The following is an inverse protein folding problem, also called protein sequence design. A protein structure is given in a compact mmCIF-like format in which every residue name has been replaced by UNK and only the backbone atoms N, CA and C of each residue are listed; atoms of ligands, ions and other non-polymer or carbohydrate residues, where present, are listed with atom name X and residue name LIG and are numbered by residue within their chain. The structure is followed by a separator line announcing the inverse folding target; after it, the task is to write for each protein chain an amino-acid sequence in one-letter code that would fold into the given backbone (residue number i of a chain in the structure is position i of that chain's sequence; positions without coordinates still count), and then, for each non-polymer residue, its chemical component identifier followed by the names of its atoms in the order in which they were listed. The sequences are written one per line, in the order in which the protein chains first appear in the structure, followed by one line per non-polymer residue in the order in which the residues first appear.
data_IF_480049140115
#
_entry.id   IF_480049140115
#
_cell.length_a   1.000
_cell.length_b   1.000
_cell.length_c   1.000
_cell.angle_alpha   90.00
_cell.angle_beta   90.00
_cell.angle_gamma   90.00
#
_symmetry.space_group_name_H-M   'P 1'
#
loop_
_entity.id
_entity.type
_entity.pdbx_description
1 polymer ?
#
# COMPACT_ATOMS: atom_id res chain seq x y z
N UNK A 1 -35.66 30.87 27.24
CA UNK A 1 -34.27 30.94 26.07
C UNK A 1 -32.83 30.34 26.15
N UNK A 2 -32.27 31.05 26.67
CA UNK A 2 -30.93 30.53 26.90
C UNK A 2 -30.64 29.24 26.89
N UNK A 3 -31.11 28.05 27.64
CA UNK A 3 -31.36 26.85 27.41
C UNK A 3 -31.52 26.12 26.17
N UNK A 4 -32.05 26.41 25.73
CA UNK A 4 -32.64 25.79 24.17
C UNK A 4 -31.30 26.69 23.11
N UNK A 5 -31.35 27.57 23.21
CA UNK A 5 -29.72 27.82 22.20
C UNK A 5 -28.40 27.38 22.61
N UNK A 6 -27.80 26.50 23.75
CA UNK A 6 -27.23 26.30 24.59
C UNK A 6 -27.67 24.46 23.72
N UNK A 7 -28.37 23.83 24.03
CA UNK A 7 -29.18 22.82 23.22
C UNK A 7 -28.78 22.62 21.96
N UNK A 8 -29.15 23.85 21.11
CA UNK A 8 -29.43 23.58 19.72
C UNK A 8 -27.42 23.96 19.27
N UNK A 9 -26.80 24.77 20.18
CA UNK A 9 -25.51 24.51 19.72
C UNK A 9 -24.42 23.42 20.41
N UNK A 10 -24.64 22.91 21.07
CA UNK A 10 -24.05 21.42 21.33
C UNK A 10 -24.91 19.86 20.20
N UNK A 11 -26.10 19.95 20.44
CA UNK A 11 -26.48 19.34 18.81
C UNK A 11 -25.95 19.82 17.52
N UNK A 12 -25.57 21.13 17.12
CA UNK A 12 -24.74 21.33 15.89
C UNK A 12 -22.97 21.11 16.13
N UNK A 13 -22.35 21.29 17.12
CA UNK A 13 -21.47 20.68 17.50
C UNK A 13 -20.83 19.27 17.60
N UNK A 14 -21.86 18.69 17.64
CA UNK A 14 -22.03 17.03 18.13
C UNK A 14 -21.97 16.50 16.86
N UNK A 15 -23.09 17.12 15.78
CA UNK A 15 -23.28 16.77 14.14
C UNK A 15 -21.79 17.09 13.38
N UNK A 16 -21.22 18.20 13.74
CA UNK A 16 -19.83 18.57 13.08
C UNK A 16 -18.62 17.09 13.29
N UNK A 17 -18.63 16.89 14.68
CA UNK A 17 -17.70 16.54 15.07
C UNK A 17 -18.13 14.66 14.86
N UNK A 18 -19.14 14.02 14.65
CA UNK A 18 -20.05 13.30 13.77
C UNK A 18 -19.38 13.13 12.40
N UNK A 19 -19.36 14.03 11.65
CA UNK A 19 -18.76 13.92 10.22
C UNK A 19 -18.00 13.88 9.95
N UNK A 20 -16.84 14.51 10.67
CA UNK A 20 -15.26 14.78 10.88
C UNK A 20 -14.93 13.42 10.90
N UNK A 21 -15.46 12.33 12.10
CA UNK A 21 -14.79 11.05 12.51
C UNK A 21 -15.64 10.35 11.22
N UNK A 22 -16.72 10.57 10.42
CA UNK A 22 -17.18 9.95 9.49
C UNK A 22 -16.04 9.94 7.82
N UNK A 23 -15.67 11.46 8.17
CA UNK A 23 -14.38 11.69 7.21
C UNK A 23 -13.20 10.61 7.18
N UNK A 24 -13.05 10.86 8.72
CA UNK A 24 -11.90 10.48 8.97
C UNK A 24 -11.29 8.67 9.01
N UNK A 25 -12.45 8.07 9.41
CA UNK A 25 -12.61 6.84 8.92
C UNK A 25 -12.92 5.65 7.73
N UNK A 26 -13.32 7.06 6.60
CA UNK A 26 -13.54 6.65 5.40
C UNK A 26 -12.24 6.66 4.65
N UNK A 27 -11.64 7.55 5.13
CA UNK A 27 -10.11 7.90 4.82
C UNK A 27 -8.90 6.33 5.24
N UNK A 28 -9.28 6.37 6.84
CA UNK A 28 -8.79 5.01 7.09
C UNK A 28 -9.46 3.43 5.86
N UNK A 29 -10.51 3.46 6.04
CA UNK A 29 -10.94 2.44 5.04
C UNK A 29 -9.92 2.23 3.57
N UNK A 30 -10.01 3.18 3.39
CA UNK A 30 -9.38 3.53 2.04
C UNK A 30 -7.57 3.26 1.51
N UNK A 31 -7.20 3.15 2.99
CA UNK A 31 -5.70 3.06 3.34
C UNK A 31 -5.59 1.23 3.12
N UNK A 32 -6.57 1.21 4.18
CA UNK A 32 -6.42 -0.26 4.25
C UNK A 32 -6.89 -0.87 3.17
N UNK A 33 -7.92 -0.74 2.62
CA UNK A 33 -7.80 -1.64 0.92
C UNK A 33 -6.73 -1.42 -0.42
N UNK A 34 -6.38 -0.08 -0.09
CA UNK A 34 -5.17 0.36 -0.85
C UNK A 34 -4.12 -0.59 -0.65
N UNK A 35 -3.58 -0.98 0.63
CA UNK A 35 -2.21 -1.67 1.59
C UNK A 35 -2.75 -3.00 1.73
N UNK A 36 -4.37 -3.82 1.30
CA UNK A 36 -4.76 -5.00 1.76
C UNK A 36 -4.26 -6.03 0.65
N UNK A 37 -3.95 -5.58 -0.79
CA UNK A 37 -3.39 -6.32 -1.81
C UNK A 37 -1.43 -6.80 -1.45
N UNK A 38 -0.63 -6.39 -0.82
CA UNK A 38 -0.05 -6.61 0.03
C UNK A 38 -0.07 -7.97 1.18
N UNK A 39 -0.62 -7.68 2.23
CA UNK A 39 -1.14 -8.29 3.28
C UNK A 39 -1.62 -9.53 2.54
N UNK A 40 -2.06 -9.76 1.47
CA UNK A 40 -2.37 -11.33 0.77
C UNK A 40 -1.51 -12.30 1.28
N UNK A 41 -0.44 -11.93 1.76
CA UNK A 41 0.98 -13.17 2.15
C UNK A 41 0.90 -13.02 3.44
N UNK A 42 0.83 -14.23 4.25
CA UNK A 42 1.28 -14.06 5.36
C UNK A 42 2.82 -13.79 5.29
N UNK A 43 2.79 -13.93 7.39
CA UNK A 43 4.41 -12.98 7.36
C UNK A 43 5.44 -14.21 7.20
N UNK A 44 5.47 -15.28 7.44
CA UNK A 44 5.67 -17.08 6.87
C UNK A 44 6.21 -17.03 5.71
N UNK A 45 5.45 -15.77 4.58
CA UNK A 45 6.30 -16.45 3.06
C UNK A 45 7.26 -15.32 3.23
N UNK A 46 7.59 -14.11 3.30
CA UNK A 46 8.35 -12.94 4.09
C UNK A 46 9.58 -13.60 4.54
N UNK A 47 9.34 -14.70 5.62
CA UNK A 47 10.41 -15.35 5.97
C UNK A 47 11.16 -16.55 5.47
N UNK A 48 10.82 -16.76 4.77
CA UNK A 48 11.03 -18.26 3.68
C UNK A 48 12.68 -17.30 2.70
N UNK A 49 13.82 -18.24 2.53
CA UNK A 49 14.89 -17.96 2.52
C UNK A 49 15.13 -17.26 1.03
N UNK A 50 14.72 -17.74 -0.13
CA UNK A 50 14.34 -16.90 -1.55
C UNK A 50 13.40 -15.89 -1.49
N UNK A 51 12.69 -15.36 -0.39
CA UNK A 51 11.81 -14.21 -0.21
C UNK A 51 12.79 -13.23 0.21
N UNK A 52 13.09 -13.85 1.23
CA UNK A 52 14.59 -12.86 2.29
C UNK A 52 15.62 -12.06 1.08
N UNK A 53 15.89 -13.44 0.05
CA UNK A 53 17.20 -12.92 -0.98
C UNK A 53 16.47 -11.62 -1.89
N UNK A 54 15.01 -12.01 -2.32
CA UNK A 54 13.88 -11.15 -3.22
C UNK A 54 13.98 -9.50 -2.88
N UNK A 55 14.00 -9.87 -0.99
CA UNK A 55 13.92 -8.38 -0.35
C UNK A 55 15.24 -7.85 -0.36
N UNK A 56 16.19 -8.63 -0.44
CA UNK A 56 17.90 -7.89 -0.04
C UNK A 56 17.84 -7.39 -1.83
N UNK A 57 17.54 -8.38 -2.61
CA UNK A 57 17.59 -7.29 -3.65
C UNK A 57 16.77 -6.18 -3.98
N UNK A 58 15.46 -6.13 -3.66
CA UNK A 58 14.82 -5.02 -3.66
C UNK A 58 15.31 -3.71 -2.80
N UNK A 59 16.00 -3.79 -1.79
CA UNK A 59 16.90 -2.75 -0.97
C UNK A 59 17.92 -2.32 -1.82
N UNK A 60 19.14 -3.42 -2.19
CA UNK A 60 20.74 -3.26 -2.70
C UNK A 60 20.06 -2.58 -4.12
N UNK A 61 19.45 -3.26 -5.03
CA UNK A 61 19.76 -2.98 -6.62
C UNK A 61 18.70 -1.47 -6.64
N UNK A 62 19.20 -0.80 -7.76
CA UNK A 62 18.86 0.58 -8.29
C UNK A 62 17.71 0.16 -9.23
N UNK A 63 16.29 -0.23 -8.69
CA UNK A 63 14.95 -0.50 -9.56
C UNK A 63 14.53 1.03 -9.36
N UNK A 64 14.67 1.53 -10.89
CA UNK A 64 13.68 2.51 -11.38
C UNK A 64 12.46 2.67 -10.95
N UNK A 65 11.76 3.52 -10.55
CA UNK A 65 10.42 3.34 -10.02
C UNK A 65 9.53 4.35 -10.82
N UNK A 66 8.74 4.65 -11.31
CA UNK A 66 7.93 5.68 -11.93
C UNK A 66 6.46 5.42 -11.99
N UNK A 67 5.66 5.92 -10.83
CA UNK A 67 4.65 5.51 -10.43
C UNK A 67 3.35 6.99 -11.16
N UNK A 68 2.27 5.71 -12.01
CA UNK A 68 1.33 6.33 -12.51
C UNK A 68 0.34 6.52 -11.59
N UNK A 69 0.05 6.14 -10.74
CA UNK A 69 -0.83 6.08 -9.40
C UNK A 69 0.17 5.93 -7.95
N UNK A 70 0.26 7.13 -7.45
CA UNK A 70 0.87 7.08 -6.19
C UNK A 70 -0.24 6.04 -4.69
N UNK A 71 -1.50 6.73 -4.93
CA UNK A 71 -2.98 6.62 -4.25
C UNK A 71 -3.15 4.68 -4.94
N UNK A 72 -2.60 4.31 -5.65
CA UNK A 72 -3.34 2.72 -5.64
C UNK A 72 -1.87 1.90 -6.08
N UNK A 73 -0.89 2.60 -5.41
CA UNK A 73 0.37 2.15 -5.61
C UNK A 73 0.83 1.15 -6.78
N UNK A 74 0.83 1.64 -7.86
CA UNK A 74 0.76 1.25 -9.23
C UNK A 74 2.01 1.64 -10.04
N UNK A 75 3.27 1.34 -10.29
CA UNK A 75 4.06 2.05 -10.86
C UNK A 75 4.75 1.12 -12.00
N UNK A 76 5.39 1.63 -13.11
CA UNK A 76 6.37 0.91 -13.89
C UNK A 76 7.93 0.76 -13.42
N UNK A 77 8.28 -0.30 -13.03
CA UNK A 77 9.32 -0.08 -12.69
C UNK A 77 10.88 -1.01 -13.61
N UNK A 78 11.88 -0.98 -13.74
CA UNK A 78 12.38 -1.62 -14.22
C UNK A 78 14.03 -1.97 -13.37
N UNK A 79 13.60 -3.52 -13.38
CA UNK A 79 14.78 -3.33 -12.44
C UNK A 79 16.53 -3.86 -13.05
N UNK A 80 17.60 -3.90 -13.00
CA UNK A 80 18.48 -4.29 -13.81
C UNK A 80 18.84 -5.04 -14.89
N UNK A 81 18.49 -6.53 -14.17
CA UNK A 81 18.29 -7.95 -15.04
C UNK A 81 16.99 -7.71 -15.65
N UNK A 82 16.04 -6.62 -15.89
CA UNK A 82 14.80 -6.88 -16.46
C UNK A 82 15.03 -6.63 -17.50
N UNK A 83 14.51 -7.55 -18.40
CA UNK A 83 14.88 -7.11 -20.27
C UNK A 83 13.89 -6.10 -20.47
N UNK A 84 12.57 -5.85 -19.78
CA UNK A 84 11.96 -4.47 -19.75
C UNK A 84 11.12 -3.97 -18.84
N UNK A 85 10.27 -2.99 -19.00
CA UNK A 85 9.50 -2.22 -17.95
C UNK A 85 8.69 -3.30 -17.71
N UNK A 86 8.64 -3.29 -16.42
CA UNK A 86 7.14 -4.25 -15.75
C UNK A 86 6.72 -3.57 -15.16
N UNK A 87 4.88 -3.55 -15.14
CA UNK A 87 3.91 -3.17 -14.66
C UNK A 87 3.81 -4.00 -13.01
N UNK A 88 3.86 -3.24 -11.78
CA UNK A 88 4.16 -3.30 -10.98
C UNK A 88 2.70 -3.02 -9.89
N UNK A 89 2.47 -3.61 -9.17
CA UNK A 89 1.63 -3.06 -8.01
C UNK A 89 1.87 -3.96 -6.62
N UNK A 90 0.90 -3.17 -5.31
CA UNK A 90 1.26 -3.70 -4.51
C UNK A 90 1.03 -5.58 -4.42
N UNK A 91 0.05 -6.17 -5.08
CA UNK A 91 -0.84 -7.73 -5.28
C UNK A 91 -0.43 -8.11 -6.48
N UNK A 92 0.02 -7.58 -7.30
CA UNK A 92 0.20 -7.66 -8.74
C UNK A 92 1.64 -7.78 -9.18
N UNK A 93 2.17 -8.40 -10.32
CA UNK A 93 3.25 -7.92 -11.05
C UNK A 93 3.66 -8.55 -12.28
N UNK A 94 3.86 -8.15 -13.53
CA UNK A 94 4.21 -8.44 -14.45
C UNK A 94 5.31 -9.44 -14.93
N UNK A 95 6.57 -9.25 -14.35
CA UNK A 95 7.67 -10.24 -13.98
C UNK A 95 7.76 -11.62 -13.84
N UNK A 96 8.47 -11.94 -15.08
CA UNK A 96 8.81 -13.82 -14.37
C UNK A 96 8.76 -14.45 -13.51
N UNK A 97 9.07 -13.59 -12.51
CA UNK A 97 9.02 -14.15 -10.79
C UNK A 97 7.60 -14.73 -10.96
N UNK A 98 6.90 -13.52 -10.90
CA UNK A 98 5.68 -13.82 -10.53
C UNK A 98 4.76 -14.26 -10.60
N UNK A 99 4.69 -14.08 -12.52
CA UNK A 99 3.49 -14.97 -13.03
C UNK A 99 4.05 -16.74 -12.62
N UNK A 100 5.68 -17.09 -12.39
CA UNK A 100 5.64 -18.49 -11.87
C UNK A 100 5.14 -18.94 -10.37
N UNK A 101 5.55 -17.96 -9.57
CA UNK A 101 5.62 -18.54 -7.81
C UNK A 101 3.93 -17.87 -7.74
N UNK A 102 3.29 -16.97 -8.04
CA UNK A 102 2.42 -16.18 -7.66
C UNK A 102 2.90 -15.40 -6.36
N UNK A 103 3.95 -15.28 -5.48
CA UNK A 103 4.39 -15.20 -4.73
C UNK A 103 5.23 -13.27 -4.43
N UNK A 104 5.61 -12.61 -3.82
CA UNK A 104 6.04 -11.26 -3.60
C UNK A 104 7.42 -11.77 -4.60
N UNK A 105 7.38 -10.73 -5.76
CA UNK A 105 8.39 -10.12 -6.33
C UNK A 105 9.89 -9.46 -5.90
N UNK A 106 10.86 -8.88 -5.87
CA UNK A 106 11.39 -7.71 -6.28
C UNK A 106 11.19 -6.71 -6.58
N UNK A 107 10.13 -6.53 -7.03
CA UNK A 107 9.28 -5.14 -7.42
C UNK A 107 8.26 -5.15 -6.32
N UNK A 108 7.71 -5.89 -5.96
CA UNK A 108 6.48 -6.00 -4.94
C UNK A 108 7.02 -5.47 -3.93
N UNK A 109 8.66 -6.11 -2.94
CA UNK A 109 9.09 -5.45 -2.06
C UNK A 109 9.83 -4.15 -2.21
N UNK A 110 9.75 -3.66 -3.02
CA UNK A 110 10.84 -2.61 -3.41
C UNK A 110 9.55 -1.56 -3.25
N UNK A 111 7.99 -1.61 -3.76
CA UNK A 111 6.93 -1.03 -3.81
C UNK A 111 6.29 -0.69 -1.74
N UNK A 112 6.70 -1.84 -1.54
CA UNK A 112 6.25 -1.92 -0.29
C UNK A 112 7.24 -1.42 1.03
N UNK A 113 8.36 -1.50 0.56
CA UNK A 113 9.84 -0.27 1.26
C UNK A 113 9.57 0.72 0.66
N UNK A 114 9.09 1.83 -0.38
CA UNK A 114 8.99 2.89 -0.81
C UNK A 114 7.80 3.43 0.46
N UNK A 115 6.55 2.49 0.20
CA UNK A 115 5.40 2.40 1.02
C UNK A 115 5.39 2.57 2.55
N UNK A 116 6.41 1.88 3.15
CA UNK A 116 6.67 2.00 4.64
C UNK A 116 5.65 0.76 4.96
N UNK A 117 5.42 -0.36 3.93
CA UNK A 117 4.60 -1.21 4.35
C UNK A 117 5.55 -2.27 5.17
N UNK A 118 6.94 -2.80 4.88
CA UNK A 118 8.11 -3.75 5.59
C UNK A 118 9.25 -2.73 5.84
N UNK A 119 10.37 -2.96 6.56
CA UNK A 119 11.67 -2.76 6.93
C UNK A 119 12.78 -3.62 6.61
#
# INVERSE_FOLDING_TARGET
MILKVIVGGVVVFLAVWAWKIRIYLKRQKRKERDEAPFHRWADEVHQRPGQKEKLRQAKEEDISVHFESEKKCFARMKAPDDQEEVWCGLGMCQCGTFKADHLPCKHIYKLALIKGLIQ
#
